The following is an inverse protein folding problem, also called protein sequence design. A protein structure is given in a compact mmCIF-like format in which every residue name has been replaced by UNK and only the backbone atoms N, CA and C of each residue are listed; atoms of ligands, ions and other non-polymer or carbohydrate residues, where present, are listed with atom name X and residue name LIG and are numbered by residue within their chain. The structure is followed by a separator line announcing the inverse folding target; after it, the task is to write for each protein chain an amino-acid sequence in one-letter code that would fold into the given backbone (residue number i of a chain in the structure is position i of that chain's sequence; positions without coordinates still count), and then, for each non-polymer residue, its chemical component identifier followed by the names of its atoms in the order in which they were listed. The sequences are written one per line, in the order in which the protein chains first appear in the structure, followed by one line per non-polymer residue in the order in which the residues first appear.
data_IF_125355026656
#
_entry.id   IF_125355026656
#
_cell.length_a   1.000
_cell.length_b   1.000
_cell.length_c   1.000
_cell.angle_alpha   90.00
_cell.angle_beta   90.00
_cell.angle_gamma   90.00
#
_symmetry.space_group_name_H-M   'P 1'
#
loop_
_entity.id
_entity.type
_entity.pdbx_description
1 polymer ?
#
# COMPACT_ATOMS: atom_id res chain seq x y z
N UNK A 1 3.33 -16.93 3.12
CA UNK A 1 2.45 -16.08 4.74
C UNK A 1 1.11 -16.76 3.73
N UNK A 2 0.46 -18.10 4.69
CA UNK A 2 -0.18 -18.88 3.97
C UNK A 2 -1.87 -18.36 4.35
N UNK A 3 -2.04 -17.48 5.50
CA UNK A 3 -3.52 -17.50 5.82
C UNK A 3 -4.05 -15.80 5.05
N UNK A 4 -5.13 -15.66 4.73
CA UNK A 4 -5.61 -14.98 3.98
C UNK A 4 -6.78 -14.47 4.73
N UNK A 5 -7.03 -13.33 5.56
CA UNK A 5 -8.09 -12.73 5.96
C UNK A 5 -8.98 -11.85 5.29
N UNK A 6 -10.31 -11.68 5.21
CA UNK A 6 -10.62 -10.85 4.89
C UNK A 6 -12.22 -10.76 5.45
N UNK A 7 -13.00 -9.00 5.25
CA UNK A 7 -14.19 -8.70 6.33
C UNK A 7 -15.06 -8.18 5.22
N UNK A 8 -16.25 -8.19 5.83
CA UNK A 8 -17.25 -7.07 5.44
C UNK A 8 -17.43 -5.34 6.11
N UNK A 9 -17.31 -4.99 5.66
CA UNK A 9 -17.33 -3.45 6.10
C UNK A 9 -16.04 -2.76 7.12
N UNK A 10 -16.30 -1.73 7.56
CA UNK A 10 -15.43 -1.77 8.59
C UNK A 10 -15.57 -2.45 9.92
N UNK A 11 -16.55 -2.93 10.42
CA UNK A 11 -16.99 -3.67 11.83
C UNK A 11 -17.50 -4.49 11.77
N UNK A 12 -17.55 -5.47 10.57
CA UNK A 12 -17.96 -6.93 10.91
C UNK A 12 -17.14 -7.81 10.94
N UNK A 13 -17.39 -9.06 10.58
CA UNK A 13 -16.49 -9.95 11.54
C UNK A 13 -15.46 -10.60 10.67
N UNK A 14 -14.67 -11.22 10.86
CA UNK A 14 -13.13 -11.18 10.09
C UNK A 14 -13.26 -12.18 10.03
N UNK A 15 -12.94 -13.46 8.68
CA UNK A 15 -12.94 -14.72 8.46
C UNK A 15 -11.14 -15.00 7.83
N UNK A 16 -10.89 -15.65 8.29
CA UNK A 16 -9.28 -16.20 7.85
C UNK A 16 -9.02 -17.35 8.05
N UNK A 17 -9.05 -17.99 6.22
CA UNK A 17 -8.73 -19.12 5.69
C UNK A 17 -7.12 -19.49 5.23
N UNK A 18 -6.77 -20.85 5.38
CA UNK A 18 -5.26 -20.94 4.97
C UNK A 18 -6.02 -21.30 3.31
N UNK A 19 -4.37 -20.35 2.60
CA UNK A 19 -4.51 -20.97 1.20
C UNK A 19 -3.14 -21.28 0.78
N UNK A 20 -2.49 -22.11 0.67
CA UNK A 20 -1.09 -22.49 1.09
C UNK A 20 -0.60 -22.23 -0.68
N UNK A 21 -1.34 -22.11 -1.45
CA UNK A 21 -1.22 -21.87 -2.75
C UNK A 21 -0.47 -20.80 -3.12
N UNK A 22 -0.48 -19.68 -2.25
CA UNK A 22 0.07 -18.37 -2.35
C UNK A 22 1.64 -18.42 -1.84
N UNK A 23 2.08 -19.57 -0.75
CA UNK A 23 3.49 -19.53 0.36
C UNK A 23 4.52 -20.22 -1.10
N UNK A 24 4.51 -19.03 -1.66
CA UNK A 24 5.80 -19.53 -3.01
C UNK A 24 7.04 -18.09 -3.34
N UNK A 25 7.71 -18.10 -3.53
CA UNK A 25 8.98 -17.53 -3.29
C UNK A 25 9.25 -16.84 -5.02
N UNK A 26 8.48 -18.20 -5.92
CA UNK A 26 8.95 -17.81 -7.17
C UNK A 26 7.89 -18.01 -8.18
N UNK A 27 8.00 -17.19 -9.43
CA UNK A 27 7.02 -17.26 -10.45
C UNK A 27 6.03 -18.09 -10.92
N UNK A 28 7.50 -19.24 -11.02
CA UNK A 28 7.43 -20.42 -11.81
C UNK A 28 6.37 -21.39 -10.65
N UNK A 29 6.84 -21.31 -9.64
CA UNK A 29 5.82 -22.15 -8.44
C UNK A 29 4.43 -21.49 -8.31
N UNK A 30 4.21 -20.06 -8.09
CA UNK A 30 3.14 -19.70 -9.17
C UNK A 30 2.51 -19.89 -10.52
N UNK A 31 2.65 -20.24 -11.03
CA UNK A 31 2.65 -20.50 -12.57
C UNK A 31 2.17 -22.36 -12.10
N UNK A 32 2.54 -22.96 -11.90
CA UNK A 32 1.95 -24.41 -11.24
C UNK A 32 1.10 -24.35 -10.51
N UNK A 33 0.59 -23.17 -9.58
CA UNK A 33 -0.28 -23.32 -8.95
C UNK A 33 -1.76 -22.73 -10.05
N UNK A 34 -1.00 -21.42 -10.52
CA UNK A 34 -2.48 -20.59 -11.10
C UNK A 34 -2.47 -20.73 -12.07
N UNK A 35 -1.50 -21.48 -13.18
CA UNK A 35 -0.94 -20.96 -14.62
C UNK A 35 -0.34 -19.22 -15.11
N UNK A 36 0.49 -19.39 -15.49
CA UNK A 36 1.18 -18.12 -16.68
C UNK A 36 0.35 -17.21 -16.83
N UNK A 37 -0.59 -17.20 -17.37
CA UNK A 37 -1.81 -15.93 -17.76
C UNK A 37 -2.42 -15.40 -16.76
N UNK A 38 -2.73 -16.40 -15.29
CA UNK A 38 -3.26 -15.67 -14.48
C UNK A 38 -2.54 -15.02 -13.50
N UNK A 39 -1.36 -15.37 -13.30
CA UNK A 39 -0.21 -14.71 -12.83
C UNK A 39 0.12 -13.59 -13.44
N UNK A 40 0.16 -13.61 -14.76
CA UNK A 40 0.69 -12.14 -15.58
C UNK A 40 -0.32 -11.11 -15.62
N UNK A 41 -1.52 -11.68 -15.55
CA UNK A 41 -2.56 -10.73 -15.18
C UNK A 41 -2.60 -9.90 -13.98
N UNK A 42 -2.56 -10.76 -12.94
CA UNK A 42 -2.51 -10.06 -11.83
C UNK A 42 -1.13 -9.51 -11.26
N UNK A 43 0.00 -9.50 -11.88
CA UNK A 43 1.67 -8.74 -11.70
C UNK A 43 0.94 -7.82 -12.79
N UNK A 44 0.46 -7.53 -13.08
CA UNK A 44 -0.41 -6.57 -14.51
C UNK A 44 -0.88 -5.39 -13.75
N UNK A 45 -1.85 -6.20 -13.57
CA UNK A 45 -2.63 -5.17 -12.43
C UNK A 45 -2.25 -4.36 -11.24
N UNK A 46 -1.49 -5.04 -10.53
CA UNK A 46 -0.71 -4.70 -9.62
C UNK A 46 0.36 -3.48 -9.85
N UNK A 47 1.23 -3.72 -10.72
CA UNK A 47 2.28 -2.73 -11.31
C UNK A 47 1.00 -1.66 -11.92
N UNK A 48 -0.05 -2.05 -12.81
CA UNK A 48 -1.11 -0.46 -13.32
C UNK A 48 -1.23 0.33 -12.06
N UNK A 49 -1.85 -0.41 -10.78
CA UNK A 49 -1.74 0.47 -9.64
C UNK A 49 -0.98 1.17 -8.93
N UNK A 50 0.25 0.71 -9.13
CA UNK A 50 1.48 1.14 -8.31
C UNK A 50 1.52 2.44 -9.43
N UNK A 51 1.70 2.39 -10.95
CA UNK A 51 2.06 3.13 -11.41
C UNK A 51 1.08 4.69 -11.21
N UNK A 52 0.41 4.15 -11.37
CA UNK A 52 -1.41 5.38 -11.28
C UNK A 52 -0.92 6.08 -9.52
N UNK A 53 -0.73 5.26 -8.67
CA UNK A 53 0.03 6.03 -7.61
C UNK A 53 1.19 7.15 -7.98
N UNK A 54 2.11 6.76 -8.19
CA UNK A 54 3.02 7.31 -8.59
C UNK A 54 2.63 8.35 -9.70
N UNK A 55 2.12 8.24 -10.87
CA UNK A 55 1.31 9.44 -11.66
C UNK A 55 0.95 10.49 -10.57
N UNK A 56 -0.50 9.91 -9.85
CA UNK A 56 -0.88 10.71 -9.16
C UNK A 56 -0.02 11.74 -8.09
N UNK A 57 0.95 11.45 -7.57
CA UNK A 57 2.11 11.99 -6.88
C UNK A 57 2.59 12.84 -7.74
N UNK A 58 3.01 13.25 -9.13
CA UNK A 58 3.38 13.87 -10.16
C UNK A 58 2.37 14.65 -9.99
N UNK A 59 1.42 14.60 -10.48
CA UNK A 59 0.31 15.48 -10.71
C UNK A 59 -0.09 16.59 -9.82
N UNK A 60 -0.28 15.35 -7.93
CA UNK A 60 -0.12 16.28 -7.22
C UNK A 60 1.00 17.86 -7.16
N UNK A 61 2.15 17.21 -7.46
CA UNK A 61 3.07 18.11 -7.51
C UNK A 61 3.19 19.19 -8.76
N UNK A 62 2.24 19.08 -9.26
CA UNK A 62 1.57 20.49 -10.60
C UNK A 62 2.93 19.57 -11.76
N UNK A 63 3.49 18.57 -11.85
CA UNK A 63 4.57 18.64 -13.33
C UNK A 63 4.08 18.79 -14.42
N UNK A 64 4.72 19.32 -15.49
CA UNK A 64 3.75 18.81 -16.63
C UNK A 64 3.87 18.01 -17.12
N UNK A 65 2.52 17.64 -18.59
CA UNK A 65 2.78 16.44 -19.35
C UNK A 65 4.03 16.41 -19.73
N UNK A 66 5.03 16.64 -19.84
CA UNK A 66 6.42 16.23 -20.55
C UNK A 66 7.48 15.93 -19.53
N UNK A 67 7.30 16.73 -18.18
CA UNK A 67 7.96 15.95 -16.82
C UNK A 67 7.43 14.74 -16.58
N UNK A 68 6.35 14.47 -16.35
CA UNK A 68 5.64 12.90 -16.42
C UNK A 68 6.13 12.30 -17.38
N UNK A 69 5.74 12.21 -18.73
CA UNK A 69 6.23 11.14 -19.66
C UNK A 69 7.68 10.95 -19.48
N UNK A 70 8.72 11.84 -19.13
CA UNK A 70 9.99 11.44 -18.11
C UNK A 70 10.14 11.07 -17.25
N UNK A 71 9.02 11.01 -16.32
CA UNK A 71 9.42 10.35 -14.77
C UNK A 71 8.58 8.84 -15.44
N UNK A 72 8.01 9.19 -16.01
CA UNK A 72 7.08 7.47 -16.21
C UNK A 72 8.13 6.45 -17.06
N UNK A 73 8.90 7.01 -18.27
CA UNK A 73 9.70 6.56 -18.84
C UNK A 73 11.37 5.46 -17.69
N UNK A 74 11.65 6.28 -17.03
CA UNK A 74 12.62 5.54 -16.05
C UNK A 74 11.66 4.66 -14.94
N UNK A 75 10.70 5.33 -14.83
CA UNK A 75 9.65 4.60 -13.24
C UNK A 75 9.93 3.21 -13.51
N UNK A 76 10.29 2.43 -12.55
CA UNK A 76 10.24 0.91 -11.99
C UNK A 76 9.38 0.53 -10.73
N UNK A 77 8.92 -0.41 -10.83
CA UNK A 77 7.77 -0.70 -9.77
C UNK A 77 8.60 -1.31 -8.13
N UNK A 78 8.78 -0.66 -7.45
CA UNK A 78 9.37 -1.18 -6.57
C UNK A 78 8.47 -2.53 -5.48
N UNK A 79 9.15 -2.93 -4.57
CA UNK A 79 8.09 -4.11 -3.39
C UNK A 79 7.34 -2.99 -2.88
N UNK A 80 6.05 -3.52 -2.74
CA UNK A 80 5.01 -2.71 -2.39
C UNK A 80 5.05 -2.83 -0.54
N UNK A 81 5.29 -1.69 -0.06
CA UNK A 81 5.71 -1.97 1.64
C UNK A 81 3.97 -1.75 1.87
N UNK A 82 3.88 -2.52 2.84
CA UNK A 82 2.22 -2.54 3.57
C UNK A 82 2.02 -0.86 4.09
N UNK A 83 0.77 -0.33 3.67
CA UNK A 83 0.11 0.70 4.46
C UNK A 83 0.72 0.56 5.98
N UNK A 84 1.00 1.77 6.39
CA UNK A 84 1.23 2.37 7.83
C UNK A 84 -0.28 2.18 8.43
N UNK A 85 -0.70 1.55 9.83
CA UNK A 85 -1.71 1.35 10.57
C UNK A 85 -1.97 3.01 11.01
N UNK A 86 -3.11 3.01 11.30
CA UNK A 86 -3.84 4.71 11.91
C UNK A 86 -2.48 4.65 13.02
N UNK A 87 -2.12 3.87 13.96
CA UNK A 87 -1.26 4.03 15.20
C UNK A 87 0.44 4.71 14.55
N UNK A 88 0.80 3.87 13.56
CA UNK A 88 2.13 4.52 13.08
C UNK A 88 2.02 5.76 12.44
N UNK A 89 0.80 5.82 11.58
CA UNK A 89 0.51 7.44 11.11
C UNK A 89 -0.08 8.46 11.97
N UNK A 90 -0.53 8.00 13.25
CA UNK A 90 -0.29 9.16 14.35
C UNK A 90 1.26 9.17 15.21
N UNK A 91 1.66 8.36 15.33
CA UNK A 91 3.15 8.60 15.33
C UNK A 91 4.39 9.29 14.51
N UNK A 92 4.23 9.29 13.19
CA UNK A 92 4.59 10.19 12.01
C UNK A 92 4.03 11.30 12.61
N UNK A 93 2.75 11.64 12.39
CA UNK A 93 2.18 12.90 12.82
C UNK A 93 2.69 13.80 13.88
N UNK A 94 2.42 12.80 14.93
CA UNK A 94 3.34 13.55 16.37
C UNK A 94 4.83 13.77 16.39
N UNK A 95 5.47 12.95 15.51
CA UNK A 95 7.05 13.00 15.51
C UNK A 95 7.30 14.41 14.44
N UNK A 96 6.36 15.10 13.64
CA UNK A 96 6.22 16.23 13.30
C UNK A 96 5.97 17.76 13.80
N UNK A 97 5.29 17.27 14.73
CA UNK A 97 5.04 18.49 15.96
C UNK A 97 5.99 19.07 16.56
N UNK A 98 5.82 20.79 16.74
CA UNK A 98 6.48 21.33 17.98
C UNK A 98 5.68 21.38 18.74
N UNK A 99 6.92 21.46 20.17
CA UNK A 99 6.43 20.80 21.16
C UNK A 99 5.12 22.54 21.75
N UNK A 100 5.05 23.11 20.95
CA UNK A 100 3.67 23.91 21.29
C UNK A 100 2.47 22.99 21.14
N UNK A 101 2.44 22.55 19.61
CA UNK A 101 1.08 21.45 19.21
C UNK A 101 0.69 20.35 20.00
N UNK A 102 1.75 19.81 20.76
CA UNK A 102 2.01 18.34 20.93
C UNK A 102 1.72 18.70 22.46
N UNK A 103 1.49 19.93 22.87
CA UNK A 103 1.21 19.81 24.36
C UNK A 103 -0.51 20.65 24.16
N UNK A 104 -0.47 20.91 23.39
CA UNK A 104 -2.19 21.41 22.97
C UNK A 104 -2.84 20.35 22.64
N UNK A 105 -2.12 19.17 22.05
CA UNK A 105 -3.19 18.18 21.26
C UNK A 105 -2.96 17.19 22.68
N UNK A 106 -1.88 16.54 23.80
CA UNK A 106 -2.12 16.42 24.81
C UNK A 106 -2.70 16.85 25.77
N UNK A 107 -3.19 18.01 26.11
CA UNK A 107 -4.24 18.81 26.92
C UNK A 107 -5.81 18.28 26.58
N UNK A 108 -5.82 18.72 25.00
CA UNK A 108 -7.25 18.10 24.34
C UNK A 108 -7.43 16.73 24.48
N UNK A 109 -6.57 15.64 24.60
CA UNK A 109 -6.85 13.91 24.56
C UNK A 109 -6.84 13.61 26.14
N UNK A 110 -6.52 14.29 27.22
CA UNK A 110 -6.41 14.28 28.53
C UNK A 110 -8.06 14.80 28.93
N UNK A 111 -8.23 16.06 28.08
CA UNK A 111 -10.16 16.43 28.51
C UNK A 111 -11.25 15.46 27.71
N UNK A 112 -10.74 14.20 27.82
CA UNK A 112 -11.85 13.21 27.65
C UNK A 112 -11.67 12.55 28.63
#
# INVERSE_FOLDING_TARGET
MTKVSAKIGKDGPSTEVDYPLLDVDTTSALNTNFTEKIVVAHAKSSITVALQSFLRGLIKAKKTPAEIAKAVAEWKPGMRTPGKSKLEKAEELLGGMTEADRKALLKKLQGK
#
